data_IF_915895995001
#
_entry.id   IF_915895995001
#
_cell.length_a   1.000
_cell.length_b   1.000
_cell.length_c   1.000
_cell.angle_alpha   90.00
_cell.angle_beta   90.00
_cell.angle_gamma   90.00
#
_symmetry.space_group_name_H-M   'P 1'
#
loop_
_entity.id
_entity.type
_entity.pdbx_description
1 polymer ?
#
# COMPACT_ATOMS: atom_id res chain seq x y z
N UNK A 1 -1.42 -11.26 -0.62
CA UNK A 1 -1.12 -10.06 0.89
C UNK A 1 -2.55 -10.04 1.35
N UNK A 2 -2.95 -9.46 1.13
CA UNK A 2 -4.25 -8.52 1.71
C UNK A 2 -4.79 -10.41 2.86
N UNK A 3 -5.14 -11.47 2.12
CA UNK A 3 -5.33 -12.82 2.98
C UNK A 3 -4.30 -12.70 4.15
N UNK A 4 -2.98 -12.75 3.83
CA UNK A 4 -1.99 -13.22 4.62
C UNK A 4 -2.80 -12.01 6.02
N UNK A 5 -2.62 -10.54 5.34
CA UNK A 5 -3.15 -9.77 6.95
C UNK A 5 -4.43 -10.21 7.88
N UNK A 6 -5.09 -10.72 7.16
CA UNK A 6 -6.26 -11.21 7.61
C UNK A 6 -6.23 -12.14 8.38
N UNK A 7 -5.18 -12.94 7.97
CA UNK A 7 -5.01 -14.30 8.50
C UNK A 7 -4.50 -14.03 10.24
N UNK A 8 -3.89 -13.35 9.57
CA UNK A 8 -2.78 -13.04 11.25
C UNK A 8 -3.36 -12.25 12.09
N UNK A 9 -4.33 -11.20 11.58
CA UNK A 9 -5.17 -10.08 12.56
C UNK A 9 -5.84 -11.65 13.30
N UNK A 10 -6.73 -12.50 12.75
CA UNK A 10 -7.11 -13.13 13.10
C UNK A 10 -6.44 -14.24 14.15
N UNK A 11 -5.45 -14.46 14.05
CA UNK A 11 -4.16 -15.10 14.74
C UNK A 11 -4.33 -14.36 16.22
N UNK A 12 -4.14 -13.13 16.43
CA UNK A 12 -4.01 -11.95 16.92
C UNK A 12 -4.76 -11.51 17.83
N UNK A 13 -6.22 -12.13 17.63
CA UNK A 13 -7.16 -11.64 18.07
C UNK A 13 -7.86 -10.22 17.60
N UNK A 14 -7.51 -9.42 16.56
CA UNK A 14 -7.89 -8.47 15.86
C UNK A 14 -8.99 -8.89 14.76
N UNK A 15 -9.22 -7.44 14.21
CA UNK A 15 -10.45 -7.37 12.82
C UNK A 15 -9.69 -6.47 12.24
N UNK A 16 -10.21 -6.29 10.58
CA UNK A 16 -9.85 -5.33 10.05
C UNK A 16 -10.64 -3.98 10.16
N UNK A 17 -9.81 -2.50 9.39
CA UNK A 17 -10.71 -1.54 9.78
C UNK A 17 -12.27 -1.59 9.25
N UNK A 18 -13.43 -0.78 9.87
CA UNK A 18 -14.67 -1.15 9.16
C UNK A 18 -14.46 0.20 7.71
N UNK A 19 -13.30 1.01 7.58
CA UNK A 19 -13.40 1.82 6.61
C UNK A 19 -13.04 1.00 5.55
N UNK A 20 -12.70 -0.26 5.40
CA UNK A 20 -12.13 -1.01 4.10
C UNK A 20 -12.83 -1.00 3.27
N UNK A 21 -14.35 -1.35 3.07
CA UNK A 21 -14.94 -0.71 1.67
C UNK A 21 -14.98 0.61 1.17
N UNK A 22 -15.03 1.58 1.91
CA UNK A 22 -14.91 2.82 1.85
C UNK A 22 -13.20 3.36 0.57
N UNK A 23 -12.41 2.83 1.80
CA UNK A 23 -10.95 2.62 1.06
C UNK A 23 -11.21 1.66 -0.68
N UNK A 24 -11.42 0.60 -0.79
CA UNK A 24 -11.48 0.02 -1.76
C UNK A 24 -12.45 0.21 -2.75
N UNK A 25 -13.54 1.57 -2.21
CA UNK A 25 -14.34 2.02 -3.63
C UNK A 25 -13.37 3.16 -4.01
N UNK A 26 -13.03 3.75 -3.44
CA UNK A 26 -11.76 4.99 -3.50
C UNK A 26 -10.95 4.46 -4.45
N UNK A 27 -10.14 3.54 -4.32
CA UNK A 27 -9.47 2.89 -4.26
C UNK A 27 -9.37 2.36 -6.04
N UNK A 28 -10.64 1.76 -6.19
CA UNK A 28 -10.80 1.21 -7.47
C UNK A 28 -11.44 2.14 -8.55
N UNK A 29 -11.88 3.40 -7.86
CA UNK A 29 -12.08 4.75 -8.81
C UNK A 29 -11.29 5.72 -9.07
N UNK A 30 -10.18 5.83 -8.66
CA UNK A 30 -9.31 6.61 -8.89
C UNK A 30 -8.56 5.38 -9.76
N UNK A 31 -8.15 4.01 -9.88
CA UNK A 31 -7.76 3.08 -10.43
C UNK A 31 -8.37 3.32 -11.75
N UNK A 32 -10.11 2.96 -12.34
CA UNK A 32 -10.47 3.06 -12.97
C UNK A 32 -10.12 4.24 -13.90
N UNK A 33 -10.25 5.41 -13.54
CA UNK A 33 -10.12 6.55 -14.05
C UNK A 33 -8.58 6.86 -14.64
N UNK A 34 -7.78 6.58 -13.92
CA UNK A 34 -6.53 6.92 -14.47
C UNK A 34 -6.14 5.79 -15.66
N UNK A 35 -6.70 4.60 -15.60
CA UNK A 35 -6.61 3.60 -16.43
C UNK A 35 -7.44 3.83 -17.85
N UNK A 36 -8.99 4.77 -17.52
CA UNK A 36 -9.52 5.07 -18.55
C UNK A 36 -8.76 6.63 -19.55
N UNK A 37 -7.87 6.91 -18.48
CA UNK A 37 -7.03 8.28 -19.29
C UNK A 37 -6.02 7.91 -19.91
N UNK A 38 -4.72 7.01 -19.47
CA UNK A 38 -3.58 6.41 -19.94
C UNK A 38 -3.14 5.68 -19.14
N UNK A 39 -2.47 4.53 -20.20
CA UNK A 39 -1.85 3.69 -19.57
C UNK A 39 -0.69 3.97 -18.87
N UNK A 40 -0.28 4.95 -19.41
CA UNK A 40 1.37 5.71 -18.25
C UNK A 40 1.04 6.22 -17.57
N UNK A 41 -0.34 6.95 -16.93
CA UNK A 41 -0.86 7.47 -16.01
C UNK A 41 -1.17 6.46 -15.00
N UNK A 42 -1.69 5.42 -15.52
CA UNK A 42 -2.28 4.22 -14.62
C UNK A 42 -0.69 3.65 -13.95
N UNK A 43 0.24 3.31 -14.59
CA UNK A 43 1.14 2.96 -14.38
C UNK A 43 2.02 3.65 -13.33
N UNK A 44 2.09 4.65 -13.88
CA UNK A 44 2.81 5.48 -12.86
C UNK A 44 1.93 5.74 -11.22
N UNK A 45 0.94 5.68 -11.42
CA UNK A 45 -0.36 5.66 -10.24
C UNK A 45 0.29 4.54 -9.63
N UNK A 46 0.60 3.42 -9.93
CA UNK A 46 0.56 1.80 -9.39
C UNK A 46 2.10 2.06 -8.94
N UNK A 47 3.25 2.35 -9.96
CA UNK A 47 4.49 2.65 -9.37
C UNK A 47 4.85 3.71 -8.00
N UNK A 48 4.04 4.77 -8.08
CA UNK A 48 3.60 5.26 -6.84
C UNK A 48 3.80 4.99 -5.46
N UNK A 49 2.20 4.34 -5.95
CA UNK A 49 1.64 3.88 -4.69
C UNK A 49 2.34 2.47 -3.94
N UNK A 50 2.78 1.88 -4.77
CA UNK A 50 3.73 0.73 -4.29
C UNK A 50 5.10 1.28 -3.62
N UNK A 51 5.85 1.99 -4.07
CA UNK A 51 6.91 3.05 -3.30
C UNK A 51 5.96 3.74 -2.40
N UNK A 52 5.07 4.06 -2.05
CA UNK A 52 4.42 4.29 -0.68
C UNK A 52 4.11 3.47 0.35
N UNK A 53 3.88 2.20 -0.16
CA UNK A 53 3.72 0.91 0.38
C UNK A 53 4.83 0.38 0.83
N UNK A 54 6.39 0.22 -0.06
CA UNK A 54 7.17 -0.03 0.26
C UNK A 54 7.93 0.68 1.68
N UNK A 55 7.77 2.14 1.73
CA UNK A 55 8.03 2.64 2.79
C UNK A 55 7.12 2.66 4.06
N UNK A 56 5.52 2.35 3.97
CA UNK A 56 5.19 1.80 5.01
C UNK A 56 5.50 0.59 5.81
N UNK A 57 5.80 -0.41 4.68
CA UNK A 57 5.75 -1.66 5.57
C UNK A 57 7.31 -1.70 5.97
N UNK A 58 8.26 -0.80 5.94
CA UNK A 58 9.61 -0.49 6.15
C UNK A 58 9.45 0.39 7.48
N UNK A 59 8.45 0.88 7.37
CA UNK A 59 8.09 1.60 9.20
C UNK A 59 7.76 0.21 10.33
N UNK A 60 6.60 -0.35 9.40
CA UNK A 60 6.42 -1.52 10.33
C UNK A 60 7.45 -2.14 11.07
N UNK A 61 8.20 -2.70 10.02
CA UNK A 61 9.45 -3.51 10.43
C UNK A 61 10.43 -3.31 11.63
N UNK A 62 10.43 -1.62 11.84
CA UNK A 62 11.37 -0.85 12.59
C UNK A 62 10.21 -0.88 13.74
N UNK A 63 8.78 -0.98 14.03
CA UNK A 63 8.39 -0.85 15.18
C UNK A 63 7.33 -2.20 15.72
N UNK A 64 7.55 -3.67 14.86
CA UNK A 64 7.02 -4.69 15.18
C UNK A 64 8.15 -5.11 15.92
N UNK A 65 7.51 -5.85 17.32
CA UNK A 65 8.36 -6.94 18.21
C UNK A 65 9.32 -7.49 17.35
N UNK A 66 10.75 -7.86 18.06
CA UNK A 66 11.53 -8.36 17.38
C UNK A 66 11.14 -9.96 17.90
N UNK A 67 10.04 -10.52 18.79
CA UNK A 67 9.78 -11.65 18.73
C UNK A 67 8.75 -12.05 18.12
N UNK A 68 7.88 -11.38 17.60
CA UNK A 68 6.34 -11.81 16.62
C UNK A 68 7.76 -12.03 15.47
N UNK A 69 7.69 -12.87 15.43
CA UNK A 69 8.48 -13.11 13.85
C UNK A 69 7.95 -13.51 12.86
N UNK A 70 6.39 -13.99 13.10
CA UNK A 70 5.47 -14.51 12.31
C UNK A 70 4.83 -13.25 11.41
N UNK A 71 4.58 -12.28 12.47
CA UNK A 71 4.02 -10.72 11.70
C UNK A 71 5.32 -10.10 11.08
N UNK A 72 6.55 -10.24 11.23
CA UNK A 72 7.82 -9.63 10.45
C UNK A 72 7.89 -10.16 9.53
N UNK A 73 7.52 -11.96 9.34
CA UNK A 73 8.13 -12.72 8.05
C UNK A 73 7.14 -12.30 6.99
N UNK A 74 5.99 -11.86 7.49
CA UNK A 74 4.24 -11.58 6.82
C UNK A 74 4.74 -10.11 5.51
N UNK A 75 5.32 -9.01 6.44
CA UNK A 75 5.78 -8.13 6.33
C UNK A 75 6.62 -7.46 5.52
N UNK A 76 7.90 -8.81 5.59
CA UNK A 76 9.18 -8.59 4.96
C UNK A 76 8.97 -9.24 3.55
N UNK A 77 8.16 -10.43 3.31
CA UNK A 77 8.02 -10.50 2.20
C UNK A 77 6.86 -9.98 1.39
N UNK A 78 5.66 -9.29 1.71
CA UNK A 78 4.99 -7.93 1.43
C UNK A 78 6.03 -6.96 0.86
N UNK A 79 7.02 -6.69 1.59
CA UNK A 79 8.40 -5.45 1.15
C UNK A 79 8.87 -5.58 0.22
N UNK A 80 9.14 -7.16 -0.30
CA UNK A 80 9.91 -7.78 -1.20
C UNK A 80 8.99 -7.82 -2.45
N UNK A 81 8.12 -8.33 -2.33
CA UNK A 81 7.25 -8.62 -3.49
C UNK A 81 6.60 -7.00 -3.83
N UNK A 82 6.20 -5.89 -3.10
CA UNK A 82 5.88 -4.53 -3.69
C UNK A 82 6.85 -3.77 -4.17
N UNK A 83 8.15 -4.14 -3.97
CA UNK A 83 9.29 -3.40 -4.42
C UNK A 83 9.37 -3.62 -6.08
N UNK A 84 9.27 -5.20 -6.42
CA UNK A 84 9.40 -5.66 -7.25
C UNK A 84 8.22 -5.16 -8.47
N UNK A 85 6.87 -5.29 -7.66
CA UNK A 85 5.75 -4.41 -8.49
C UNK A 85 6.77 -3.10 -9.07
N UNK A 86 6.77 -2.30 -8.09
CA UNK A 86 7.30 -0.99 -8.14
C UNK A 86 8.06 -0.49 -9.62
N UNK A 87 9.03 -1.70 -9.72
CA UNK A 87 9.74 -1.50 -10.70
C UNK A 87 9.47 -2.39 -12.16
N UNK A 88 8.32 -3.37 -11.83
CA UNK A 88 7.81 -3.81 -12.89
C UNK A 88 7.01 -2.97 -13.81
N UNK A 89 5.86 -1.46 -12.77
CA UNK A 89 5.28 -0.66 -13.17
C UNK A 89 6.10 0.35 -14.10
N UNK A 90 7.10 0.41 -13.47
CA UNK A 90 7.94 1.59 -13.99
C UNK A 90 8.83 0.98 -15.01
N UNK A 91 8.75 -0.03 -15.58
CA UNK A 91 9.69 -0.76 -16.42
C UNK A 91 8.52 -0.25 -17.70
N UNK A 92 7.90 -0.71 -17.40
CA UNK A 92 6.19 -1.20 -18.19
C UNK A 92 5.97 0.08 -18.79
N UNK A 93 6.72 1.45 -18.29
CA UNK A 93 6.65 2.87 -19.15
C UNK A 93 5.79 3.71 -18.18
N UNK A 94 5.55 3.31 -16.78
CA UNK A 94 4.95 4.02 -15.81
C UNK A 94 5.48 5.81 -15.71
N UNK A 95 4.50 6.82 -15.56
CA UNK A 95 4.97 8.20 -15.93
C UNK A 95 5.78 8.24 -14.21
N UNK A 96 6.50 8.97 -14.26
CA UNK A 96 7.22 9.46 -12.82
C UNK A 96 6.66 11.08 -12.33
N UNK A 97 5.77 10.43 -11.46
CA UNK A 97 5.41 11.70 -10.87
C UNK A 97 6.11 12.93 -10.27
N UNK A 98 5.57 13.96 -10.14
CA UNK A 98 6.47 14.91 -9.47
C UNK A 98 6.62 15.33 -8.03
N UNK A 99 7.74 15.60 -7.11
CA UNK A 99 7.53 15.60 -6.18
C UNK A 99 5.90 16.22 -5.29
N UNK A 100 5.50 17.43 -5.70
CA UNK A 100 3.97 17.71 -5.02
C UNK A 100 2.98 16.58 -5.26
N UNK A 101 2.96 15.78 -6.67
CA UNK A 101 1.82 15.06 -6.23
C UNK A 101 2.25 13.78 -5.48
N UNK A 102 3.43 13.42 -5.30
CA UNK A 102 3.76 12.43 -4.42
C UNK A 102 3.69 12.86 -3.47
N UNK A 103 3.93 13.76 -2.81
CA UNK A 103 3.87 14.31 -1.39
C UNK A 103 2.14 14.25 -1.21
N UNK A 104 1.69 14.58 -1.73
CA UNK A 104 -0.26 14.59 -2.01
C UNK A 104 -0.68 13.45 -1.25
N UNK A 105 0.00 12.70 -2.27
CA UNK A 105 -0.47 10.92 -2.14
C UNK A 105 -0.21 10.46 -0.63
N UNK A 106 1.14 10.88 -0.50
CA UNK A 106 1.77 10.50 1.09
C UNK A 106 0.85 10.84 2.28
N UNK A 107 0.06 12.29 2.22
CA UNK A 107 -0.72 12.77 3.05
C UNK A 107 -1.97 12.28 2.96
N UNK A 108 -2.38 11.97 1.82
CA UNK A 108 -3.60 11.01 1.82
C UNK A 108 -3.65 10.00 2.41
N UNK A 109 -2.53 8.82 2.10
CA UNK A 109 -2.09 7.72 2.24
C UNK A 109 -2.27 7.76 3.77
N UNK A 110 -1.35 8.53 4.80
CA UNK A 110 -1.12 8.63 6.10
C UNK A 110 -2.60 8.73 6.55
N UNK A 111 -3.20 9.66 6.08
CA UNK A 111 -4.37 10.29 6.80
C UNK A 111 -5.25 8.74 6.79
N UNK A 112 -5.26 7.61 5.66
CA UNK A 112 -6.12 6.86 5.59
C UNK A 112 -5.66 5.57 6.23
N UNK A 113 -4.31 5.65 6.73
CA UNK A 113 -3.52 4.27 7.69
C UNK A 113 -3.88 4.88 9.21
N UNK A 114 -3.81 6.17 9.23
CA UNK A 114 -4.11 7.03 11.08
C UNK A 114 -5.77 6.42 11.39
N UNK A 115 -6.40 6.86 10.04
CA UNK A 115 -7.78 6.46 10.50
C UNK A 115 -8.52 5.53 10.53
N UNK A 116 -7.73 4.14 9.79
CA UNK A 116 -8.19 2.70 9.86
C UNK A 116 -7.59 2.26 10.92
N UNK A 117 -6.37 3.11 11.59
CA UNK A 117 -5.79 2.57 13.07
C UNK A 117 -7.09 2.50 13.97
N UNK A 118 -7.71 3.57 14.36
CA UNK A 118 -8.39 3.89 15.58
C UNK A 118 -9.92 3.40 15.21
N UNK A 119 -10.29 3.24 13.50
CA UNK A 119 -11.80 2.56 13.35
C UNK A 119 -11.44 1.23 12.65
#
# INVERSE_FOLDING_TARGET
HLAWCQDRLKQLGGHTSLLNPLWYGLSFGIGATTGLISDKLSLGFVSATEQQVCQHLENHLEILPENDTKSRAIVQKMLEDEGEHAAVAKEAGGLEFPSPVKGLMTLISGAMTKTSYHI
#
